data_IF_609558660796
#
_entry.id   IF_609558660796
#
_cell.length_a   1.000
_cell.length_b   1.000
_cell.length_c   1.000
_cell.angle_alpha   90.00
_cell.angle_beta   90.00
_cell.angle_gamma   90.00
#
_symmetry.space_group_name_H-M   'P 1'
#
loop_
_entity.id
_entity.type
_entity.pdbx_description
1 polymer ?
#
# COMPACT_ATOMS: atom_id res chain seq x y z
N UNK A 1 37.43 37.12 27.22
CA UNK A 1 36.79 36.24 26.05
C UNK A 1 36.00 35.12 26.82
N UNK A 2 34.43 35.27 26.47
CA UNK A 2 33.48 34.95 27.63
C UNK A 2 33.04 33.52 26.59
N UNK A 3 33.26 32.50 26.80
CA UNK A 3 32.75 30.85 26.29
C UNK A 3 31.22 30.87 26.60
N UNK A 4 30.49 31.48 25.31
CA UNK A 4 29.15 31.15 26.02
C UNK A 4 28.83 29.59 26.40
N UNK A 5 27.66 29.65 27.27
CA UNK A 5 27.14 27.89 27.83
C UNK A 5 26.65 27.79 26.27
N UNK A 6 26.99 26.20 25.94
CA UNK A 6 26.14 25.44 25.03
C UNK A 6 25.07 25.27 25.94
N UNK A 7 23.82 25.66 25.10
CA UNK A 7 22.50 25.23 25.64
C UNK A 7 22.60 23.62 25.87
N UNK A 8 21.89 23.29 27.18
CA UNK A 8 21.56 21.99 26.90
C UNK A 8 20.52 20.96 26.37
N UNK A 9 19.67 21.67 25.75
CA UNK A 9 19.28 21.20 24.14
C UNK A 9 19.95 20.72 22.92
N UNK A 10 20.82 21.47 23.06
CA UNK A 10 22.41 21.07 21.75
C UNK A 10 22.70 19.60 22.35
N UNK A 11 22.99 19.55 23.69
CA UNK A 11 23.90 18.42 24.10
C UNK A 11 22.71 17.34 23.77
N UNK A 12 21.42 17.66 24.14
CA UNK A 12 20.26 16.34 24.03
C UNK A 12 19.89 15.88 22.88
N UNK A 13 20.03 16.94 21.64
CA UNK A 13 20.01 16.17 20.14
C UNK A 13 21.33 15.54 19.82
N UNK A 14 22.42 15.47 20.34
CA UNK A 14 23.50 14.85 20.18
C UNK A 14 23.74 13.52 20.58
N UNK A 15 22.44 12.80 21.63
CA UNK A 15 22.48 12.23 22.64
C UNK A 15 21.44 10.93 22.02
N UNK A 16 21.03 11.42 20.98
CA UNK A 16 19.59 10.79 20.88
C UNK A 16 20.28 9.42 20.01
N UNK A 17 20.16 8.31 20.33
CA UNK A 17 20.15 7.15 19.62
C UNK A 17 19.95 6.75 18.52
N UNK A 18 20.04 6.51 17.24
CA UNK A 18 19.50 6.22 16.00
C UNK A 18 18.09 6.70 15.85
N UNK A 19 17.33 7.49 15.84
CA UNK A 19 16.32 8.32 15.79
C UNK A 19 14.78 7.59 16.03
N UNK A 20 14.49 7.80 17.43
CA UNK A 20 13.06 6.78 17.68
C UNK A 20 12.24 7.61 16.68
N UNK A 21 11.86 6.54 16.49
CA UNK A 21 10.49 6.70 15.80
C UNK A 21 9.33 7.19 16.13
N UNK A 22 8.86 8.49 16.30
CA UNK A 22 7.98 9.20 16.76
C UNK A 22 6.12 8.43 16.17
N UNK A 23 5.64 8.33 17.27
CA UNK A 23 4.07 7.65 16.86
C UNK A 23 3.68 9.29 16.24
N UNK A 24 2.69 8.89 15.30
CA UNK A 24 1.73 9.99 14.61
C UNK A 24 2.63 10.56 13.86
N UNK A 25 3.83 10.19 13.59
CA UNK A 25 4.70 11.70 12.50
C UNK A 25 5.17 10.59 11.67
N UNK A 26 5.74 11.44 10.36
CA UNK A 26 5.88 10.81 9.35
C UNK A 26 7.19 10.31 9.50
N UNK A 27 7.90 9.03 8.92
CA UNK A 27 9.24 8.79 9.27
C UNK A 27 9.59 8.34 7.93
N UNK A 28 10.21 8.78 7.57
CA UNK A 28 10.81 8.36 5.77
C UNK A 28 11.76 7.40 5.73
N UNK A 29 11.21 6.26 4.68
CA UNK A 29 11.94 5.18 4.41
C UNK A 29 12.50 5.07 2.86
N UNK A 30 13.20 4.70 2.66
CA UNK A 30 13.95 4.38 0.95
C UNK A 30 12.90 3.78 0.38
N UNK A 31 13.03 3.50 -1.30
CA UNK A 31 12.60 2.56 -1.72
C UNK A 31 13.41 1.93 -2.69
N UNK A 32 13.44 1.03 -3.76
CA UNK A 32 14.21 -0.10 -4.08
C UNK A 32 13.64 -0.20 -5.46
N UNK A 33 15.03 0.25 -6.79
CA UNK A 33 14.55 -0.82 -8.06
C UNK A 33 15.55 -1.90 -8.15
N UNK A 34 15.03 -2.48 -9.05
CA UNK A 34 15.93 -3.72 -9.24
C UNK A 34 16.51 -3.21 -10.82
N UNK A 35 18.05 -3.75 -10.32
CA UNK A 35 19.35 -3.54 -11.62
C UNK A 35 19.26 -4.90 -12.12
N UNK A 36 19.06 -4.99 -13.06
CA UNK A 36 19.03 -6.16 -14.27
C UNK A 36 20.64 -6.81 -14.33
N UNK A 37 21.70 -5.58 -14.51
CA UNK A 37 22.80 -5.83 -14.27
C UNK A 37 23.76 -5.83 -13.37
N UNK A 38 23.32 -5.65 -12.00
CA UNK A 38 23.81 -6.40 -11.03
C UNK A 38 23.31 -7.24 -10.35
N UNK A 39 21.83 -7.55 -10.80
CA UNK A 39 21.19 -8.40 -10.26
C UNK A 39 21.07 -8.04 -8.76
N UNK A 40 20.60 -6.78 -8.27
CA UNK A 40 20.28 -6.30 -7.05
C UNK A 40 19.34 -5.58 -7.11
N UNK A 41 18.33 -5.61 -6.08
CA UNK A 41 17.76 -4.40 -5.51
C UNK A 41 18.70 -3.42 -4.82
N UNK A 42 18.20 -1.87 -5.57
CA UNK A 42 19.25 -0.79 -4.39
C UNK A 42 18.38 -0.03 -4.11
N UNK A 43 18.49 0.90 -3.16
CA UNK A 43 17.94 2.33 -3.17
C UNK A 43 17.70 3.03 -3.79
N UNK A 44 16.30 4.09 -4.67
CA UNK A 44 16.76 4.85 -4.99
C UNK A 44 17.05 5.98 -4.54
N UNK A 45 17.92 7.00 -5.09
CA UNK A 45 18.30 8.72 -4.63
C UNK A 45 17.25 9.16 -5.17
N UNK A 46 16.55 9.79 -4.34
CA UNK A 46 15.87 11.29 -4.50
C UNK A 46 16.35 12.10 -4.13
N UNK A 47 16.47 12.98 -5.23
CA UNK A 47 17.07 14.45 -5.53
C UNK A 47 16.66 15.30 -4.49
N UNK A 48 16.93 14.78 -3.48
CA UNK A 48 16.46 15.77 -1.91
C UNK A 48 17.18 16.73 -2.04
N UNK A 49 18.54 17.25 -2.38
CA UNK A 49 19.65 18.25 -2.75
C UNK A 49 20.50 18.62 -3.99
N UNK A 50 19.85 19.49 -4.52
CA UNK A 50 20.38 20.38 -5.14
C UNK A 50 20.00 21.54 -5.22
N UNK A 51 21.06 22.17 -3.87
CA UNK A 51 20.76 23.71 -4.27
C UNK A 51 21.76 24.42 -4.96
N UNK A 52 21.65 25.09 -5.97
CA UNK A 52 21.89 25.28 -7.15
C UNK A 52 23.05 26.20 -7.27
N UNK A 53 23.99 25.16 -6.84
CA UNK A 53 25.50 25.00 -7.31
C UNK A 53 25.86 24.66 -8.30
N UNK A 54 26.07 25.11 -9.55
CA UNK A 54 27.01 25.21 -10.57
C UNK A 54 28.43 24.40 -10.47
N UNK A 55 28.48 23.17 -10.97
CA UNK A 55 29.51 22.63 -11.70
C UNK A 55 29.83 20.84 -11.71
N UNK A 56 29.34 20.27 -13.01
CA UNK A 56 30.09 19.20 -13.64
C UNK A 56 30.40 17.54 -12.37
N UNK A 57 29.31 16.67 -12.34
CA UNK A 57 29.74 15.34 -12.41
C UNK A 57 28.96 14.68 -13.05
N UNK A 58 29.19 13.73 -13.66
CA UNK A 58 28.49 12.44 -13.78
C UNK A 58 27.34 11.56 -13.37
N UNK A 59 26.61 12.15 -13.84
CA UNK A 59 24.96 11.84 -13.41
C UNK A 59 24.75 10.35 -14.20
N UNK A 60 24.63 9.25 -13.83
CA UNK A 60 24.19 8.17 -14.62
C UNK A 60 22.45 8.33 -14.85
N UNK A 61 22.36 9.07 -16.14
CA UNK A 61 21.25 9.41 -16.21
C UNK A 61 20.41 8.10 -16.82
N UNK A 62 19.28 7.99 -15.50
CA UNK A 62 18.25 6.96 -15.92
C UNK A 62 17.39 8.23 -16.89
N UNK A 63 17.33 7.42 -18.40
CA UNK A 63 16.49 8.38 -19.25
C UNK A 63 14.75 7.70 -18.89
N UNK A 64 14.52 8.56 -17.61
CA UNK A 64 12.93 8.36 -17.47
C UNK A 64 12.33 9.58 -18.54
N UNK A 65 12.14 8.98 -19.92
CA UNK A 65 10.63 9.00 -20.44
C UNK A 65 9.01 9.21 -18.90
N UNK A 66 9.37 9.98 -18.25
CA UNK A 66 7.89 9.64 -17.53
C UNK A 66 7.01 10.57 -18.09
N UNK A 67 6.01 9.71 -18.30
CA UNK A 67 4.87 9.89 -19.01
C UNK A 67 3.94 10.93 -17.72
N UNK A 68 3.47 11.81 -17.62
CA UNK A 68 2.58 12.22 -16.53
C UNK A 68 1.88 11.13 -16.37
N UNK A 69 1.76 11.28 -15.00
CA UNK A 69 0.54 10.33 -14.29
C UNK A 69 -0.94 10.74 -14.34
N UNK A 70 -1.38 9.89 -15.11
CA UNK A 70 -2.87 10.91 -15.54
C UNK A 70 -4.25 9.67 -15.46
N UNK A 71 -3.92 8.42 -15.77
CA UNK A 71 -4.44 7.51 -15.49
C UNK A 71 -4.29 6.38 -14.79
N UNK A 72 -4.22 5.85 -13.30
CA UNK A 72 -3.65 4.38 -13.07
C UNK A 72 -4.44 3.29 -12.25
N UNK A 73 -4.30 2.20 -11.90
CA UNK A 73 -5.22 1.27 -11.59
C UNK A 73 -4.42 1.08 -10.31
N UNK A 74 -5.27 1.10 -9.01
CA UNK A 74 -5.22 1.13 -7.54
C UNK A 74 -5.19 -0.63 -7.43
N UNK A 75 -4.32 -1.28 -6.77
CA UNK A 75 -4.99 -2.64 -6.14
C UNK A 75 -4.31 -2.99 -4.62
N UNK A 76 -5.58 -3.57 -3.90
CA UNK A 76 -5.35 -3.34 -2.80
C UNK A 76 -5.88 -4.41 -2.39
N UNK A 77 -5.35 -5.61 -1.14
CA UNK A 77 -5.26 -6.54 -1.19
C UNK A 77 -4.29 -6.96 0.34
N UNK A 78 -5.44 -7.98 1.34
CA UNK A 78 -4.69 -8.56 2.42
C UNK A 78 -4.34 -10.09 1.92
N UNK A 79 -3.41 -10.35 2.05
CA UNK A 79 -2.70 -11.80 1.80
C UNK A 79 -3.33 -12.90 3.21
N UNK A 80 -3.16 -12.50 4.13
CA UNK A 80 -3.72 -13.38 5.25
C UNK A 80 -2.57 -13.99 5.56
N UNK A 81 -1.55 -12.92 7.00
CA UNK A 81 -0.50 -13.90 7.31
C UNK A 81 -1.11 -15.11 8.32
N UNK A 82 -2.18 -15.25 8.48
CA UNK A 82 -2.73 -16.53 9.86
C UNK A 82 -2.90 -17.69 9.49
N UNK A 83 -2.69 -18.04 7.99
CA UNK A 83 -3.09 -19.40 7.71
C UNK A 83 -1.39 -20.04 7.34
N UNK A 84 -1.23 -21.39 7.03
CA UNK A 84 -0.39 -21.88 6.78
C UNK A 84 0.30 -21.46 5.34
N UNK A 85 1.41 -22.17 4.85
CA UNK A 85 1.60 -22.27 3.64
C UNK A 85 1.63 -20.89 2.85
N UNK A 86 2.02 -20.05 3.59
CA UNK A 86 2.46 -18.58 3.21
C UNK A 86 3.10 -18.53 1.97
N UNK A 87 4.25 -19.42 1.47
CA UNK A 87 5.23 -18.80 0.65
C UNK A 87 4.52 -19.83 -0.52
N UNK A 88 3.79 -20.56 -0.64
CA UNK A 88 2.93 -21.03 -2.18
C UNK A 88 1.70 -19.91 -2.06
N UNK A 89 1.20 -19.31 -1.12
CA UNK A 89 -0.42 -19.00 -0.92
C UNK A 89 0.42 -17.33 -1.65
N UNK A 90 1.32 -16.66 -0.79
CA UNK A 90 2.03 -15.80 -1.57
C UNK A 90 2.35 -15.70 -3.00
N UNK A 91 3.14 -16.92 -3.39
CA UNK A 91 3.83 -17.06 -4.70
C UNK A 91 2.47 -16.89 -5.96
N UNK A 92 1.39 -18.27 -5.36
CA UNK A 92 -0.04 -18.22 -5.88
C UNK A 92 -0.51 -16.89 -6.17
N UNK A 93 -0.97 -15.91 -5.39
CA UNK A 93 -1.10 -14.63 -5.21
C UNK A 93 -0.96 -13.45 -6.26
N UNK A 94 0.54 -13.63 -6.30
CA UNK A 94 1.54 -12.98 -7.33
C UNK A 94 1.33 -13.35 -8.94
N UNK A 95 0.96 -14.63 -8.86
CA UNK A 95 0.59 -14.93 -10.21
C UNK A 95 -0.62 -14.61 -10.72
N UNK A 96 -1.65 -14.77 -10.00
CA UNK A 96 -2.89 -14.40 -10.30
C UNK A 96 -2.82 -12.47 -10.46
N UNK A 97 -2.34 -11.83 -9.80
CA UNK A 97 -2.08 -10.67 -9.97
C UNK A 97 -1.22 -10.42 -11.55
N UNK A 98 -0.04 -10.75 -11.63
CA UNK A 98 0.34 -10.74 -12.87
C UNK A 98 -0.64 -11.08 -14.47
N UNK A 99 -1.39 -11.86 -13.96
CA UNK A 99 -2.04 -11.92 -15.11
C UNK A 99 -3.43 -11.49 -15.17
N UNK A 100 -4.07 -10.74 -14.20
CA UNK A 100 -4.70 -10.00 -14.03
C UNK A 100 -4.51 -8.35 -14.52
N UNK A 101 -3.20 -8.01 -14.11
CA UNK A 101 -3.19 -6.70 -14.18
C UNK A 101 -2.26 -6.37 -15.36
N UNK A 102 -1.44 -7.49 -15.95
CA UNK A 102 -0.46 -7.61 -16.98
C UNK A 102 -0.74 -8.10 -18.10
N UNK A 103 -2.30 -8.32 -18.77
CA UNK A 103 -2.66 -8.52 -19.60
C UNK A 103 -2.68 -7.70 -20.10
N UNK A 104 -3.08 -7.21 -21.67
CA UNK A 104 -2.92 -6.07 -22.69
C UNK A 104 -4.36 -5.91 -22.96
N UNK A 105 -4.35 -4.74 -22.83
CA UNK A 105 -6.10 -4.24 -22.90
C UNK A 105 -6.91 -5.15 -24.59
N UNK A 106 -7.62 -5.44 -24.52
CA UNK A 106 -8.58 -5.89 -25.28
C UNK A 106 -9.16 -4.94 -26.47
N UNK A 107 -9.11 -3.47 -26.08
CA UNK A 107 -9.05 -2.19 -26.45
C UNK A 107 -8.25 -2.20 -27.49
N UNK A 108 -8.63 -2.56 -28.82
CA UNK A 108 -7.91 -2.56 -30.11
C UNK A 108 -6.93 -1.07 -30.77
N UNK A 109 -7.57 0.18 -29.82
CA UNK A 109 -7.20 1.24 -30.30
C UNK A 109 -6.46 1.72 -29.32
N UNK A 110 -6.22 1.01 -28.21
CA UNK A 110 -4.62 1.96 -26.97
C UNK A 110 -4.19 0.28 -26.54
N UNK A 111 -3.05 0.36 -27.39
CA UNK A 111 -1.73 -0.57 -27.26
C UNK A 111 -1.14 -0.16 -25.88
N UNK A 112 -1.65 0.40 -24.80
CA UNK A 112 -0.94 0.70 -23.48
C UNK A 112 -1.24 -0.07 -21.99
N UNK A 113 -0.51 -0.73 -21.82
CA UNK A 113 -1.03 -1.51 -20.19
C UNK A 113 -0.87 -0.14 -19.22
N UNK A 114 -2.08 0.21 -18.58
CA UNK A 114 -2.43 1.13 -17.08
C UNK A 114 -1.03 1.03 -16.55
N UNK A 115 -1.10 2.19 -16.01
CA UNK A 115 0.35 2.27 -14.61
C UNK A 115 -0.55 1.98 -13.55
N UNK A 116 0.04 0.61 -13.13
CA UNK A 116 -0.32 0.28 -11.67
C UNK A 116 0.02 0.05 -10.34
N UNK A 117 -0.52 0.43 -9.53
CA UNK A 117 -0.14 0.42 -7.88
C UNK A 117 -0.47 -0.49 -6.94
N UNK A 118 0.31 -1.08 -6.20
CA UNK A 118 -0.72 -2.25 -5.56
C UNK A 118 0.27 -2.67 -4.14
N UNK A 119 -1.35 -2.21 -3.41
CA UNK A 119 -1.05 -2.32 -1.62
C UNK A 119 -1.19 -4.00 -1.29
N UNK A 120 -0.08 -3.95 -0.35
CA UNK A 120 -0.45 -5.66 0.34
C UNK A 120 -0.41 -5.10 1.41
N UNK A 121 -1.19 -6.09 2.24
CA UNK A 121 -0.93 -6.22 3.65
C UNK A 121 -0.99 -7.53 4.40
N UNK A 122 -0.72 -7.60 5.99
CA UNK A 122 -0.42 -8.55 6.20
C UNK A 122 0.56 -9.61 5.73
N UNK A 123 1.68 -8.75 5.07
CA UNK A 123 3.00 -9.39 4.45
C UNK A 123 3.95 -9.78 5.56
N UNK A 124 4.20 -11.17 5.81
CA UNK A 124 5.77 -11.64 6.24
C UNK A 124 7.08 -11.53 5.86
N UNK A 125 7.55 -11.46 6.61
CA UNK A 125 9.26 -11.73 5.74
C UNK A 125 9.70 -12.45 5.10
N UNK A 126 8.95 -13.63 4.75
CA UNK A 126 9.33 -14.40 3.86
C UNK A 126 8.29 -13.72 2.46
N UNK A 127 7.36 -13.14 2.50
CA UNK A 127 6.05 -12.64 1.44
C UNK A 127 7.56 -11.74 0.25
N UNK A 128 7.84 -10.75 1.13
CA UNK A 128 9.02 -9.93 0.67
C UNK A 128 10.03 -10.20 0.31
N UNK A 129 11.00 -11.91 0.75
CA UNK A 129 11.89 -12.30 0.24
C UNK A 129 11.26 -12.90 -1.22
N UNK A 130 9.75 -13.73 -1.88
CA UNK A 130 9.17 -13.88 -2.84
C UNK A 130 8.91 -12.55 -3.78
N UNK A 131 8.68 -11.34 -3.03
CA UNK A 131 8.64 -10.65 -4.19
C UNK A 131 9.69 -9.66 -4.95
N UNK A 132 10.60 -10.22 -4.31
CA UNK A 132 12.15 -9.54 -4.33
C UNK A 132 12.57 -10.60 -5.76
N UNK A 133 11.90 -12.22 -5.56
CA UNK A 133 12.57 -12.94 -6.37
C UNK A 133 11.37 -12.81 -7.56
N UNK A 134 10.44 -12.39 -7.88
CA UNK A 134 9.47 -12.55 -8.72
C UNK A 134 9.62 -11.34 -9.79
N UNK A 135 10.06 -12.29 -11.18
CA UNK A 135 10.58 -11.65 -12.52
C UNK A 135 10.14 -10.31 -12.65
N UNK A 136 8.15 -10.73 -13.20
CA UNK A 136 7.79 -9.22 -13.76
C UNK A 136 7.23 -8.31 -12.43
N UNK A 137 7.85 -8.33 -11.21
CA UNK A 137 8.14 -7.35 -10.30
C UNK A 137 9.08 -6.43 -10.72
N UNK A 138 10.38 -7.36 -10.44
CA UNK A 138 11.84 -6.76 -10.82
C UNK A 138 11.51 -6.10 -12.03
N UNK A 139 11.20 -6.75 -13.05
CA UNK A 139 10.86 -5.88 -14.51
C UNK A 139 9.72 -4.85 -14.42
N UNK A 140 8.79 -4.31 -13.61
CA UNK A 140 7.88 -3.71 -13.78
C UNK A 140 7.89 -2.54 -12.79
N UNK A 141 8.10 -3.23 -11.48
CA UNK A 141 7.63 -2.34 -10.08
C UNK A 141 8.61 -1.76 -9.49
N UNK A 142 9.21 -0.68 -8.62
CA UNK A 142 9.84 -0.34 -7.78
C UNK A 142 9.04 -0.77 -6.19
N UNK A 143 9.65 -1.58 -5.09
CA UNK A 143 9.13 -1.36 -3.94
C UNK A 143 9.67 -0.52 -2.91
N UNK A 144 8.62 -0.67 -1.69
CA UNK A 144 9.00 0.48 -0.38
C UNK A 144 9.58 -0.92 0.42
N UNK A 145 9.59 -2.39 0.06
CA UNK A 145 10.47 -3.22 1.55
C UNK A 145 11.24 -4.38 1.22
N UNK A 146 12.27 -4.14 1.24
CA UNK A 146 13.23 -5.21 1.05
C UNK A 146 13.05 -6.14 2.54
N UNK A 147 12.66 -5.71 3.64
CA UNK A 147 12.35 -6.62 4.55
C UNK A 147 11.24 -5.56 5.88
N UNK A 148 11.09 -6.00 6.62
CA UNK A 148 10.62 -6.37 7.61
C UNK A 148 11.00 -5.46 8.61
N UNK A 149 12.37 -4.74 8.37
CA UNK A 149 12.61 -3.68 9.75
C UNK A 149 12.03 -2.35 9.78
N UNK A 150 11.17 -1.77 8.58
CA UNK A 150 10.52 -0.55 9.00
C UNK A 150 9.13 -1.14 9.39
N UNK A 151 9.08 -2.29 9.64
CA UNK A 151 7.43 -2.74 10.51
C UNK A 151 8.05 -2.75 11.97
N UNK A 152 6.92 -2.64 12.27
CA UNK A 152 6.68 -2.09 13.94
C UNK A 152 6.16 -3.80 14.45
N UNK A 153 5.56 -4.65 13.80
CA UNK A 153 4.87 -5.82 14.38
C UNK A 153 5.69 -7.07 13.23
N UNK A 154 4.86 -8.40 13.47
CA UNK A 154 5.33 -9.56 13.17
C UNK A 154 4.96 -9.90 11.23
N UNK A 155 4.24 -8.17 10.90
CA UNK A 155 3.41 -8.51 9.82
C UNK A 155 3.33 -6.96 9.14
N UNK A 156 3.41 -6.97 8.03
CA UNK A 156 2.98 -5.43 8.12
C UNK A 156 2.28 -5.37 6.68
N UNK A 157 2.50 -3.99 6.07
CA UNK A 157 2.29 -3.54 4.38
C UNK A 157 3.37 -3.01 3.67
N UNK A 158 3.56 -3.28 2.64
CA UNK A 158 4.31 -3.43 1.52
C UNK A 158 3.42 -2.36 0.22
N UNK A 159 4.31 -1.62 -0.56
CA UNK A 159 3.98 -1.07 -1.79
C UNK A 159 4.40 -1.39 -3.45
N UNK A 160 3.84 -2.05 -4.19
CA UNK A 160 4.48 -2.03 -5.21
C UNK A 160 4.18 -0.65 -6.68
N UNK A 161 4.97 -0.02 -6.84
CA UNK A 161 4.93 1.20 -7.68
C UNK A 161 5.35 0.72 -9.07
N UNK A 162 4.20 0.89 -10.32
CA UNK A 162 4.90 1.01 -11.26
C UNK A 162 6.12 1.40 -11.27
N UNK A 163 7.54 1.68 -12.32
CA UNK A 163 8.75 2.22 -12.88
C UNK A 163 8.60 3.21 -13.74
N UNK A 164 7.18 2.97 -14.17
CA UNK A 164 6.77 4.43 -15.03
C UNK A 164 6.67 5.66 -14.00
N UNK A 165 6.40 5.38 -12.89
CA UNK A 165 5.75 6.43 -11.97
C UNK A 165 6.98 6.90 -11.31
N UNK A 166 7.18 8.98 -11.28
CA UNK A 166 7.87 9.25 -10.85
C UNK A 166 7.66 9.44 -9.17
N UNK A 167 8.27 8.73 -8.26
CA UNK A 167 8.07 8.64 -7.05
C UNK A 167 9.01 10.07 -6.55
N UNK A 168 8.41 10.61 -5.80
CA UNK A 168 8.98 11.65 -4.63
C UNK A 168 9.23 11.45 -3.67
N UNK A 169 8.19 10.49 -2.80
CA UNK A 169 9.18 10.62 -1.19
C UNK A 169 8.19 8.81 -0.82
N UNK A 170 8.30 8.62 0.22
CA UNK A 170 7.89 7.42 0.69
C UNK A 170 7.86 7.50 2.54
N UNK A 171 7.15 6.54 3.19
CA UNK A 171 7.40 7.24 4.40
C UNK A 171 6.32 6.52 5.48
N UNK A 172 6.02 6.18 6.41
CA UNK A 172 5.02 5.61 7.33
C UNK A 172 4.67 6.61 8.50
N UNK A 173 3.09 6.65 8.89
CA UNK A 173 2.71 6.82 10.27
C UNK A 173 2.92 6.17 10.68
N UNK A 174 3.59 5.55 11.90
CA UNK A 174 2.62 4.61 12.74
C UNK A 174 1.25 5.28 13.94
N UNK A 175 0.43 4.42 13.84
CA UNK A 175 -0.91 5.02 14.53
C UNK A 175 -0.03 4.59 16.30
N UNK A 176 -0.23 5.88 16.91
CA UNK A 176 0.24 5.89 18.81
C UNK A 176 -1.20 5.19 19.02
N UNK A 177 -2.28 4.94 18.49
CA UNK A 177 -3.54 4.22 19.13
C UNK A 177 -3.74 2.77 18.81
N UNK A 178 -2.47 2.40 17.95
CA UNK A 178 -2.46 0.77 17.72
C UNK A 178 -2.28 -0.09 19.20
N UNK A 179 -2.83 -1.45 18.78
CA UNK A 179 -2.61 -2.10 19.78
C UNK A 179 -1.57 -3.29 18.98
N UNK A 180 -2.56 -3.14 17.73
CA UNK A 180 -1.91 -4.49 16.87
C UNK A 180 -0.69 -3.77 15.96
N UNK A 181 0.41 -2.81 16.32
CA UNK A 181 1.09 -1.81 15.59
C UNK A 181 1.13 -1.40 14.22
N UNK A 182 -0.16 -0.99 13.92
CA UNK A 182 -0.49 -0.48 12.75
C UNK A 182 -0.35 0.69 12.28
N UNK A 183 -0.01 0.89 10.88
CA UNK A 183 0.47 2.29 10.32
C UNK A 183 0.03 2.61 8.85
N UNK A 184 -0.03 4.03 8.45
CA UNK A 184 -0.29 3.99 7.57
C UNK A 184 1.53 4.16 6.40
N UNK A 185 1.30 3.51 5.28
CA UNK A 185 2.26 3.31 4.42
C UNK A 185 2.02 4.32 3.28
N UNK A 186 3.02 5.56 3.63
CA UNK A 186 2.31 6.36 1.86
C UNK A 186 3.68 6.40 1.39
N UNK A 187 3.26 6.77 0.00
CA UNK A 187 3.83 7.37 -1.50
C UNK A 187 3.36 8.71 -2.26
N UNK A 188 4.37 9.19 -2.25
CA UNK A 188 3.44 10.61 -2.93
C UNK A 188 4.44 10.32 -4.49
N UNK A 189 3.69 10.84 -5.60
CA UNK A 189 3.58 10.86 -6.86
C UNK A 189 3.78 11.46 -7.43
N UNK A 190 4.36 12.15 -8.67
CA UNK A 190 4.46 13.68 -8.97
C UNK A 190 3.43 13.13 -10.22
N UNK A 191 1.82 13.67 -10.42
CA UNK A 191 1.43 14.30 -11.27
C UNK A 191 1.59 15.38 -12.36
N UNK A 192 2.72 15.46 -13.37
CA UNK A 192 3.39 16.16 -13.92
C UNK A 192 2.07 16.06 -15.15
N UNK A 193 1.36 17.12 -14.98
CA UNK A 193 0.31 18.32 -16.27
C UNK A 193 1.42 19.02 -16.69
N UNK A 194 2.07 19.46 -17.55
CA UNK A 194 2.48 20.13 -18.91
C UNK A 194 2.80 21.26 -18.21
N UNK A 195 4.31 21.55 -17.54
CA UNK A 195 5.25 22.76 -17.43
C UNK A 195 4.74 23.50 -16.53
N UNK A 196 4.12 23.30 -15.68
CA UNK A 196 3.63 24.41 -14.91
C UNK A 196 3.25 23.54 -13.49
N UNK A 197 4.57 23.66 -12.47
CA UNK A 197 4.40 23.29 -11.16
C UNK A 197 3.38 21.86 -10.98
N UNK A 198 3.64 20.88 -11.31
CA UNK A 198 3.25 19.76 -11.22
C UNK A 198 2.16 19.15 -9.57
N UNK A 199 1.52 18.81 -9.35
CA UNK A 199 1.03 18.05 -8.20
C UNK A 199 1.08 16.62 -7.76
N UNK A 200 1.39 16.79 -6.19
CA UNK A 200 1.27 15.31 -5.68
C UNK A 200 -0.03 14.37 -5.62
N UNK A 201 0.13 12.98 -5.97
CA UNK A 201 -0.86 12.21 -5.59
C UNK A 201 -0.24 11.37 -4.66
N UNK A 202 -0.94 11.47 -3.29
CA UNK A 202 -0.63 10.80 -1.96
C UNK A 202 -1.44 9.39 -1.55
N UNK A 203 -0.99 8.53 -1.86
CA UNK A 203 -1.37 7.02 -1.83
C UNK A 203 -0.93 7.03 -0.30
N UNK A 204 -1.60 6.01 0.34
CA UNK A 204 -1.97 5.48 2.10
C UNK A 204 -2.24 4.29 2.39
N UNK A 205 -1.63 3.01 1.86
CA UNK A 205 -1.36 1.80 2.13
C UNK A 205 -1.87 1.89 3.73
N UNK A 206 -2.55 1.21 4.19
CA UNK A 206 -2.85 0.93 5.95
C UNK A 206 -3.60 -0.59 5.54
N UNK A 207 -3.14 -1.29 7.30
CA UNK A 207 -4.24 -1.76 7.58
C UNK A 207 -4.60 -1.46 9.03
N UNK A 208 -6.20 -1.04 9.24
CA UNK A 208 -6.65 -0.66 10.47
C UNK A 208 -6.80 -1.71 11.56
N UNK A 209 -6.82 -1.39 13.08
CA UNK A 209 -7.08 -1.70 13.80
C UNK A 209 -8.42 -3.40 13.79
N UNK A 210 -7.82 -4.27 14.05
CA UNK A 210 -8.89 -5.16 13.78
C UNK A 210 -9.60 -5.34 15.24
N UNK A 211 -10.40 -6.44 15.05
CA UNK A 211 -11.40 -6.48 16.61
C UNK A 211 -12.10 -5.43 16.91
N UNK A 212 -12.88 -5.38 17.58
CA UNK A 212 -13.73 -4.68 18.21
C UNK A 212 -13.20 -4.14 19.20
N UNK A 213 -13.25 -2.67 19.50
CA UNK A 213 -12.30 -2.12 20.68
C UNK A 213 -13.28 -0.99 21.28
N UNK A 214 -13.15 -0.81 22.43
CA UNK A 214 -14.28 -0.30 23.36
C UNK A 214 -12.75 0.85 24.14
N UNK A 215 -12.42 2.10 24.25
CA UNK A 215 -13.20 3.00 22.81
C UNK A 215 -12.62 2.22 21.17
N UNK A 216 -13.22 2.65 20.46
CA UNK A 216 -13.18 2.66 18.88
C UNK A 216 -11.73 3.05 18.16
N UNK A 217 -11.05 2.21 17.63
CA UNK A 217 -9.83 2.50 17.65
C UNK A 217 -9.69 3.11 16.36
N UNK A 218 -10.69 2.09 15.49
CA UNK A 218 -10.40 2.54 13.80
C UNK A 218 -10.64 3.70 13.06
N UNK A 219 -11.96 4.66 13.38
CA UNK A 219 -12.26 6.06 12.95
C UNK A 219 -10.94 6.76 14.08
N UNK A 220 -10.24 6.92 14.21
CA UNK A 220 -8.98 7.44 14.97
C UNK A 220 -7.94 7.40 14.45
N UNK A 221 -7.59 6.31 13.64
CA UNK A 221 -6.38 5.96 12.60
C UNK A 221 -6.86 6.25 11.79
N UNK A 222 -8.10 6.18 10.69
CA UNK A 222 -8.43 6.88 9.76
C UNK A 222 -8.54 8.21 9.45
N UNK A 223 -8.59 9.12 10.77
CA UNK A 223 -8.99 10.15 11.27
C UNK A 223 -7.42 10.20 10.91
N UNK A 224 -6.42 10.51 11.62
CA UNK A 224 -4.90 10.34 11.63
C UNK A 224 -4.82 10.57 10.34
N UNK A 225 -4.91 8.88 9.29
CA UNK A 225 -4.33 8.91 8.28
C UNK A 225 -5.00 9.98 7.23
N UNK A 226 -6.12 10.18 7.62
CA UNK A 226 -7.26 11.18 6.31
C UNK A 226 -6.30 13.33 6.83
N UNK A 227 -5.83 13.41 8.06
CA UNK A 227 -5.10 14.65 8.07
C UNK A 227 -3.62 14.78 7.25
N UNK A 228 -3.00 13.55 6.54
CA UNK A 228 -2.18 13.64 6.13
C UNK A 228 -2.62 13.39 4.57
N UNK A 229 -3.69 12.72 4.41
CA UNK A 229 -4.36 12.83 2.80
C UNK A 229 -4.90 14.31 2.50
N UNK A 230 -4.94 15.16 3.52
CA UNK A 230 -5.28 16.62 3.16
C UNK A 230 -4.37 17.77 3.40
N UNK A 231 -3.15 17.16 4.13
CA UNK A 231 -2.24 18.33 4.54
C UNK A 231 -2.09 18.81 5.46
N UNK A 232 -2.83 18.11 6.66
CA UNK A 232 -2.90 18.87 7.64
C UNK A 232 -2.13 18.05 8.93
N UNK A 233 -1.52 17.05 8.63
CA UNK A 233 -0.83 16.09 9.63
C UNK A 233 0.22 16.69 10.21
N UNK A 234 0.14 15.82 11.27
CA UNK A 234 1.34 16.78 12.38
C UNK A 234 2.69 16.11 11.85
N UNK A 235 3.23 16.85 12.24
CA UNK A 235 5.11 17.62 11.63
C UNK A 235 5.17 17.58 10.11
N UNK A 236 4.06 17.63 9.05
CA UNK A 236 3.53 18.11 7.88
C UNK A 236 4.65 19.25 7.58
N UNK A 237 5.41 20.02 8.35
CA UNK A 237 5.96 21.08 8.11
C UNK A 237 7.15 21.17 6.77
N UNK A 238 7.12 19.84 6.48
CA UNK A 238 7.97 19.63 4.89
C UNK A 238 7.28 19.16 4.19
N UNK A 239 6.23 18.72 4.52
CA UNK A 239 5.07 18.26 3.32
C UNK A 239 4.18 19.01 2.34
N UNK A 240 4.50 18.56 1.27
CA UNK A 240 3.52 19.57 0.10
C UNK A 240 1.95 18.75 0.72
N UNK A 241 1.29 20.01 0.39
CA UNK A 241 -0.28 19.47 -0.04
C UNK A 241 -0.59 19.03 -0.84
N UNK A 242 -1.05 17.69 -0.64
CA UNK A 242 -1.27 16.63 -2.08
C UNK A 242 -2.34 17.58 -2.65
N UNK A 243 -2.42 17.12 -4.44
CA UNK A 243 -3.34 17.84 -5.14
C UNK A 243 -4.71 16.45 -4.87
N UNK A 244 -4.22 15.24 -4.72
CA UNK A 244 -5.56 14.21 -4.28
C UNK A 244 -4.67 13.31 -3.93
N UNK A 245 -5.48 12.45 -3.22
CA UNK A 245 -4.75 11.67 -2.28
C UNK A 245 -5.69 10.45 -1.94
N UNK A 246 -5.37 9.24 -2.03
CA UNK A 246 -6.30 7.61 -1.99
C UNK A 246 -5.52 7.01 -0.58
N UNK A 247 -6.63 6.44 0.12
CA UNK A 247 -5.99 5.30 1.30
C UNK A 247 -6.87 4.55 0.78
N UNK A 248 -6.30 2.97 1.36
CA UNK A 248 -6.55 2.00 0.84
C UNK A 248 -5.81 0.77 1.37
N UNK A 249 -6.74 -0.07 1.79
CA UNK A 249 -6.35 -1.46 2.83
C UNK A 249 -7.60 -2.34 3.06
N UNK A 250 -6.94 -2.69 3.91
CA UNK A 250 -8.06 -3.81 4.79
C UNK A 250 -8.02 -2.51 6.31
N UNK A 251 -9.48 -1.73 6.26
CA UNK A 251 -9.71 -1.41 6.83
C UNK A 251 -10.75 -1.42 7.86
N UNK A 252 -10.59 -3.15 8.00
CA UNK A 252 -11.64 -3.98 9.04
C UNK A 252 -12.85 -3.15 9.51
N UNK A 253 -13.58 -3.04 8.74
CA UNK A 253 -14.69 -1.74 8.60
C UNK A 253 -15.91 -2.51 8.46
N UNK A 254 -15.95 -3.05 9.37
CA UNK A 254 -17.63 -3.98 9.88
C UNK A 254 -17.94 -3.32 10.58
N UNK A 255 -18.03 -2.41 11.28
CA UNK A 255 -18.44 -1.55 13.12
C UNK A 255 -19.70 -0.26 12.25
N UNK A 256 -20.56 -0.22 13.04
CA UNK A 256 -21.27 1.03 12.63
C UNK A 256 -20.67 2.45 12.52
N UNK A 257 -19.80 2.41 13.60
CA UNK A 257 -18.37 4.05 13.16
C UNK A 257 -17.87 3.78 11.96
N UNK A 258 -17.16 2.28 11.44
CA UNK A 258 -16.63 2.54 10.13
C UNK A 258 -17.61 2.53 8.98
N UNK A 259 -18.57 2.95 9.59
CA UNK A 259 -19.63 3.44 8.08
C UNK A 259 -19.37 4.62 7.73
N UNK A 260 -19.50 5.52 9.37
CA UNK A 260 -19.58 6.87 9.30
C UNK A 260 -17.95 7.79 9.00
N UNK A 261 -17.10 7.09 9.53
CA UNK A 261 -15.66 7.59 10.25
C UNK A 261 -15.29 7.69 8.70
N UNK A 262 -15.13 7.52 6.85
CA UNK A 262 -14.89 8.26 5.73
C UNK A 262 -15.56 9.55 5.70
N UNK A 263 -16.60 10.03 5.76
CA UNK A 263 -17.44 11.39 5.21
C UNK A 263 -17.14 12.15 6.74
N UNK A 264 -16.89 11.36 8.15
CA UNK A 264 -16.27 12.48 9.36
C UNK A 264 -14.84 13.11 8.96
N UNK A 265 -14.44 12.18 8.13
CA UNK A 265 -13.27 12.55 7.60
C UNK A 265 -12.96 13.06 6.09
N UNK A 266 -14.18 13.90 5.41
CA UNK A 266 -14.57 14.52 4.36
C UNK A 266 -13.44 13.19 3.39
N UNK A 267 -13.51 11.91 3.45
CA UNK A 267 -12.89 11.11 2.35
C UNK A 267 -14.17 10.53 1.57
N UNK A 268 -14.17 10.31 0.30
CA UNK A 268 -15.00 9.75 -0.51
C UNK A 268 -14.82 8.23 -0.92
N UNK A 269 -15.90 7.15 -1.00
CA UNK A 269 -15.78 6.23 -0.95
C UNK A 269 -16.09 5.52 -2.24
N UNK A 270 -14.71 4.77 -2.98
CA UNK A 270 -15.15 4.23 -4.29
C UNK A 270 -16.22 3.52 -4.38
N UNK A 271 -16.34 2.76 -3.76
CA UNK A 271 -17.71 1.83 -3.96
C UNK A 271 -19.21 2.71 -4.10
N UNK A 272 -19.11 3.32 -2.90
CA UNK A 272 -20.05 4.52 -2.98
C UNK A 272 -20.43 5.33 -3.88
N UNK A 273 -19.33 6.18 -4.23
CA UNK A 273 -19.23 7.14 -5.60
C UNK A 273 -19.58 6.28 -7.04
N UNK A 274 -19.66 5.10 -6.97
CA UNK A 274 -19.95 4.45 -7.88
C UNK A 274 -21.29 3.98 -8.03
N UNK A 275 -22.22 3.81 -6.81
CA UNK A 275 -23.63 3.38 -6.95
C UNK A 275 -23.80 1.99 -6.11
N UNK A 276 -22.67 1.90 -5.28
CA UNK A 276 -22.74 0.64 -4.71
C UNK A 276 -23.08 0.71 -3.39
N UNK A 277 -23.66 -0.53 -2.58
CA UNK A 277 -24.49 -0.11 -1.67
C UNK A 277 -23.89 -0.78 -0.36
N UNK A 278 -23.34 -0.54 0.83
CA UNK A 278 -22.83 -1.21 1.77
C UNK A 278 -23.80 -2.02 2.49
N UNK A 279 -23.42 -3.37 2.87
CA UNK A 279 -23.88 -4.45 3.70
C UNK A 279 -24.85 -5.15 2.68
N UNK A 280 -24.62 -5.17 1.42
CA UNK A 280 -24.88 -5.99 0.63
C UNK A 280 -23.74 -6.76 0.09
N UNK A 281 -24.05 -7.73 -0.51
CA UNK A 281 -23.07 -9.43 -1.16
C UNK A 281 -22.33 -9.12 -2.29
N UNK A 282 -22.18 -7.83 -2.98
CA UNK A 282 -21.40 -7.36 -3.78
C UNK A 282 -20.45 -6.01 -2.80
N UNK A 283 -20.78 -5.90 -1.83
CA UNK A 283 -19.75 -4.97 -1.10
C UNK A 283 -19.04 -5.97 -0.51
N UNK A 284 -18.97 -7.34 -0.14
CA UNK A 284 -18.35 -8.06 0.88
C UNK A 284 -17.13 -8.23 0.06
N UNK A 285 -16.15 -7.77 1.07
CA UNK A 285 -14.40 -8.51 0.65
C UNK A 285 -13.68 -9.35 1.27
N UNK A 286 -14.72 -9.49 2.91
CA UNK A 286 -14.17 -10.71 4.06
C UNK A 286 -15.68 -11.82 3.88
N UNK A 287 -14.97 -12.82 4.36
CA UNK A 287 -16.24 -13.85 4.80
C UNK A 287 -16.44 -15.09 3.43
N UNK A 288 -16.13 -14.94 2.54
CA UNK A 288 -16.60 -15.70 1.45
C UNK A 288 -15.59 -17.01 1.03
N UNK A 289 -14.44 -16.84 1.48
CA UNK A 289 -12.91 -17.32 1.39
C UNK A 289 -12.56 -18.20 2.73
N UNK A 290 -13.92 -18.73 3.79
CA UNK A 290 -13.60 -19.05 4.88
C UNK A 290 -14.52 -20.13 5.34
N UNK A 291 -13.89 -21.13 5.94
CA UNK A 291 -14.60 -22.42 6.57
C UNK A 291 -16.39 -21.96 6.87
N UNK A 292 -16.77 -22.43 6.62
CA UNK A 292 -18.23 -22.43 6.69
C UNK A 292 -18.84 -21.99 8.47
N UNK A 293 -18.34 -22.48 9.55
CA UNK A 293 -18.24 -22.69 10.69
C UNK A 293 -17.98 -20.86 10.97
N UNK A 294 -16.89 -20.53 10.53
CA UNK A 294 -16.03 -18.78 10.57
C UNK A 294 -16.98 -18.01 10.28
N UNK A 295 -17.53 -18.39 8.64
CA UNK A 295 -18.49 -17.50 8.20
C UNK A 295 -19.76 -17.74 9.21
N UNK A 296 -20.24 -18.69 9.46
CA UNK A 296 -21.88 -18.72 10.25
C UNK A 296 -21.23 -17.80 11.70
N UNK A 297 -20.16 -18.03 12.46
CA UNK A 297 -19.68 -16.87 12.97
C UNK A 297 -19.20 -15.39 13.41
N UNK A 298 -18.93 -15.09 12.60
CA UNK A 298 -18.65 -13.61 11.70
C UNK A 298 -19.54 -12.97 10.69
N UNK A 299 -20.33 -13.76 10.14
CA UNK A 299 -20.72 -13.33 8.91
C UNK A 299 -19.56 -12.88 7.46
N UNK A 300 -20.26 -12.06 6.68
CA UNK A 300 -19.54 -11.43 5.99
C UNK A 300 -19.61 -10.07 5.53
N UNK A 301 -18.65 -9.36 5.47
CA UNK A 301 -18.12 -8.27 5.49
C UNK A 301 -17.24 -7.18 4.82
N UNK A 302 -17.70 -6.17 4.34
CA UNK A 302 -16.93 -4.92 3.66
C UNK A 302 -15.68 -4.67 4.61
N UNK A 303 -14.42 -4.95 5.03
CA UNK A 303 -13.35 -4.99 5.56
C UNK A 303 -12.35 -3.80 4.53
N UNK A 304 -12.37 -4.35 3.33
CA UNK A 304 -11.53 -3.60 2.13
C UNK A 304 -12.23 -2.42 1.77
N UNK A 305 -11.37 -1.58 2.12
CA UNK A 305 -11.98 0.03 0.76
C UNK A 305 -11.22 0.54 0.28
N UNK A 306 -11.99 1.71 -0.82
CA UNK A 306 -10.46 2.70 -1.04
C UNK A 306 -10.99 3.66 -0.90
N UNK A 307 -10.57 4.71 -0.45
CA UNK A 307 -10.97 6.33 0.03
C UNK A 307 -10.15 6.98 -0.74
N UNK A 308 -10.85 8.29 -1.03
CA UNK A 308 -9.96 9.09 -1.68
C UNK A 308 -10.88 10.30 -1.75
N UNK A 309 -9.73 11.25 -1.70
CA UNK A 309 -9.75 13.21 -1.81
C UNK A 309 -8.95 13.82 -2.47
N UNK A 310 -9.68 15.52 -2.77
CA UNK A 310 -8.79 16.18 -4.09
C UNK A 310 -9.21 15.43 -5.33
N UNK A 311 -8.27 16.40 -6.10
CA UNK A 311 -8.17 15.98 -7.78
C UNK A 311 -8.51 14.45 -8.33
N UNK A 312 -9.34 14.25 -8.00
CA UNK A 312 -9.57 12.13 -8.52
C UNK A 312 -10.75 12.02 -8.75
N UNK A 313 -10.77 11.51 -9.74
CA UNK A 313 -12.21 10.51 -10.25
C UNK A 313 -11.93 9.26 -10.63
N UNK A 314 -12.77 8.50 -9.47
CA UNK A 314 -12.97 6.93 -9.86
C UNK A 314 -13.99 6.38 -11.19
N UNK A 315 -13.35 5.60 -11.86
CA UNK A 315 -14.08 5.27 -13.07
C UNK A 315 -14.50 3.89 -12.95
N UNK A 316 -13.61 3.24 -12.05
CA UNK A 316 -14.11 1.73 -12.18
C UNK A 316 -13.64 1.19 -10.60
N UNK A 317 -14.46 0.15 -10.39
CA UNK A 317 -13.75 -0.48 -8.84
C UNK A 317 -14.64 -1.86 -9.29
N UNK A 318 -13.33 -2.99 -8.80
CA UNK A 318 -13.91 -4.31 -9.30
C UNK A 318 -13.11 -5.16 -7.71
N UNK A 319 -14.17 -6.08 -7.36
CA UNK A 319 -13.25 -7.47 -7.02
C UNK A 319 -12.15 -7.89 -7.51
N UNK A 320 -11.54 -8.95 -6.89
CA UNK A 320 -10.97 -9.29 -7.56
C UNK A 320 -10.08 -10.36 -6.26
N UNK A 321 -9.63 -11.55 -6.92
CA UNK A 321 -8.91 -12.72 -5.99
C UNK A 321 -10.34 -13.85 -5.84
N UNK A 322 -11.33 -13.80 -6.04
CA UNK A 322 -12.37 -14.94 -5.69
C UNK A 322 -12.74 -15.85 -6.21
N UNK A 323 -12.21 -17.24 -5.38
CA UNK A 323 -12.23 -18.29 -5.67
C UNK A 323 -10.63 -18.86 -5.98
N UNK A 324 -9.83 -18.17 -5.69
CA UNK A 324 -8.36 -18.60 -6.28
C UNK A 324 -8.37 -19.47 -5.30
N UNK A 325 -7.59 -20.71 -5.28
CA UNK A 325 -6.85 -21.50 -4.73
C UNK A 325 -5.34 -21.86 -4.99
N UNK A 326 -4.92 -22.59 -4.11
CA UNK A 326 -3.48 -22.92 -4.80
C UNK A 326 -3.47 -24.85 -3.68
N UNK A 327 -2.84 -25.86 -4.35
CA UNK A 327 -2.42 -26.79 -4.23
C UNK A 327 -1.04 -27.11 -3.01
N UNK A 328 -1.32 -27.50 -2.08
CA UNK A 328 -0.51 -27.63 -1.23
C UNK A 328 0.12 -28.99 -0.64
N UNK A 329 0.93 -29.43 -1.20
CA UNK A 329 1.18 -30.80 -1.01
C UNK A 329 2.04 -31.34 0.32
N UNK A 330 1.12 -31.84 1.04
CA UNK A 330 1.71 -32.20 2.51
C UNK A 330 3.06 -33.06 2.59
N UNK A 331 4.28 -32.67 3.23
CA UNK A 331 5.08 -33.96 3.33
C UNK A 331 5.22 -35.56 3.36
N UNK A 332 6.03 -36.19 2.89
CA UNK A 332 5.74 -37.21 2.98
C UNK A 332 6.17 -37.63 4.26
N UNK A 333 5.39 -38.03 5.04
CA UNK A 333 5.68 -38.83 6.72
C UNK A 333 5.36 -39.87 6.60
N UNK A 334 6.27 -40.50 5.89
CA UNK A 334 6.22 -41.96 6.44
C UNK A 334 6.21 -43.20 4.87
N UNK A 335 7.07 -43.78 4.90
CA UNK A 335 6.72 -45.40 3.83
C UNK A 335 5.53 -46.45 3.75
N UNK A 336 4.59 -46.12 4.40
CA UNK A 336 3.94 -46.39 4.61
C UNK A 336 2.39 -46.47 3.48
N UNK A 337 2.02 -46.97 2.03
CA UNK A 337 1.59 -47.28 1.46
C UNK A 337 0.07 -46.98 2.07
N UNK A 338 -0.41 -45.94 2.94
CA UNK A 338 -1.65 -45.62 2.58
C UNK A 338 -1.76 -44.31 1.54
N UNK A 339 -2.97 -44.60 1.17
CA UNK A 339 -4.02 -43.75 0.60
C UNK A 339 -4.55 -42.30 0.74
N UNK A 340 -3.68 -42.21 1.60
CA UNK A 340 -3.92 -40.72 2.17
C UNK A 340 -3.53 -39.66 1.05
N UNK A 341 -4.08 -38.53 1.64
CA UNK A 341 -4.62 -37.38 0.54
C UNK A 341 -3.19 -37.02 0.51
N UNK A 342 -2.48 -36.68 -0.39
CA UNK A 342 -1.30 -36.12 -0.72
C UNK A 342 -1.14 -34.45 -0.42
N UNK A 343 -2.06 -33.98 -0.12
CA UNK A 343 -2.03 -32.10 -0.27
C UNK A 343 -3.52 -31.94 -0.13
N UNK A 344 -3.58 -30.59 -0.04
CA UNK A 344 -5.00 -30.27 0.07
C UNK A 344 -5.14 -28.71 -0.96
N UNK A 345 -6.37 -28.58 -1.30
CA UNK A 345 -6.40 -27.29 -1.85
C UNK A 345 -6.64 -25.79 -1.07
N UNK A 346 -6.14 -25.07 -0.81
CA UNK A 346 -6.21 -23.95 0.06
C UNK A 346 -6.61 -22.55 -0.45
N UNK A 347 -7.30 -21.75 0.03
CA UNK A 347 -7.61 -20.41 -0.42
C UNK A 347 -6.57 -19.51 -0.17
N UNK A 348 -6.22 -18.75 -1.32
CA UNK A 348 -4.54 -17.70 -1.22
C UNK A 348 -5.07 -16.65 0.11
N UNK A 349 -6.24 -16.52 0.37
CA UNK A 349 -6.71 -15.32 1.33
C UNK A 349 -7.64 -15.37 1.78
N UNK A 350 -7.99 -15.26 2.48
CA UNK A 350 -9.66 -15.17 3.25
C UNK A 350 -10.11 -13.61 2.58
N UNK A 351 -9.43 -13.06 2.13
CA UNK A 351 -10.34 -11.56 1.41
C UNK A 351 -10.47 -11.72 0.20
N UNK A 352 -11.02 -10.95 -0.11
CA UNK A 352 -11.56 -10.50 -2.01
C UNK A 352 -10.25 -9.25 -2.04
N UNK A 353 -9.78 -9.47 -3.06
CA UNK A 353 -9.00 -8.15 -3.46
C UNK A 353 -9.51 -6.47 -3.75
N UNK A 354 -9.07 -5.41 -3.90
CA UNK A 354 -10.26 -4.62 -4.97
C UNK A 354 -9.06 -3.86 -6.00
N UNK A 355 -9.64 -3.81 -6.98
CA UNK A 355 -8.77 -3.33 -7.94
C UNK A 355 -9.88 -1.43 -8.54
N UNK A 356 -8.92 -0.94 -8.52
CA UNK A 356 -9.78 0.53 -8.85
C UNK A 356 -9.13 1.44 -10.05
N UNK A 357 -9.65 2.10 -10.62
CA UNK A 357 -9.29 2.62 -11.94
C UNK A 357 -9.59 4.09 -11.74
N UNK A 358 -8.24 4.52 -11.36
CA UNK A 358 -8.58 6.19 -11.47
C UNK A 358 -7.60 7.22 -12.61
N UNK A 359 -8.97 8.47 -12.45
CA UNK A 359 -8.36 9.77 -13.24
C UNK A 359 -8.34 10.92 -12.63
N UNK A 360 -6.68 11.36 -12.54
CA UNK A 360 -6.36 12.37 -11.94
C UNK A 360 -6.70 13.57 -13.02
N UNK A 361 -8.00 14.31 -12.32
CA UNK A 361 -8.33 15.28 -12.30
C UNK A 361 -7.19 17.06 -12.68
N UNK A 362 -8.24 17.66 -13.48
CA UNK A 362 -6.74 18.84 -13.74
C UNK A 362 -6.62 20.06 -12.27
N UNK A 363 -5.28 20.87 -11.63
CA UNK A 363 -5.46 21.80 -10.59
C UNK A 363 -6.74 22.74 -11.17
N UNK A 364 -7.70 22.92 -10.92
CA UNK A 364 -8.64 23.96 -11.14
C UNK A 364 -9.40 24.25 -12.57
N UNK A 365 -10.67 24.44 -12.34
CA UNK A 365 -11.12 25.04 -13.96
C UNK A 365 -12.48 24.56 -13.93
N UNK A 366 -13.32 25.22 -12.86
CA UNK A 366 -15.04 25.22 -12.42
C UNK A 366 -15.31 24.13 -12.19
#
# INVERSE_FOLDING_TARGET
>A
MTQRPISIFKRLQALSPKGSIMPDMPDPQPYYSYNHTTQTWSPVETDSTVEPTTTTTTTTTINTNTTPLKTFTLTTWNIDFQQPCKAERTQAGLNYLSTVLLKPSDDKNNDVTPINIIFLQEMVPNDLTIIQQTKWIQDHFFITDLNHTQWRGSYGTTTLIDRRCHVQRVFRVPYSTSRMQRDGLFVDLDCQEGGETGGTLRLCNTHLESLLSNPPIRPMQLHLASQFMHGSGPGETDLPTPHAAILAGDLNAFAPEDLTAPNECALRDAFLVLGGKDGTEESFTWGQQIPNWLREKFGCSRMDKVLFCGGLEVERLERIGAGEMVWIEYPDVSDEETEDEKGEEVWITDHLGLCADFRITRLGGE
#
